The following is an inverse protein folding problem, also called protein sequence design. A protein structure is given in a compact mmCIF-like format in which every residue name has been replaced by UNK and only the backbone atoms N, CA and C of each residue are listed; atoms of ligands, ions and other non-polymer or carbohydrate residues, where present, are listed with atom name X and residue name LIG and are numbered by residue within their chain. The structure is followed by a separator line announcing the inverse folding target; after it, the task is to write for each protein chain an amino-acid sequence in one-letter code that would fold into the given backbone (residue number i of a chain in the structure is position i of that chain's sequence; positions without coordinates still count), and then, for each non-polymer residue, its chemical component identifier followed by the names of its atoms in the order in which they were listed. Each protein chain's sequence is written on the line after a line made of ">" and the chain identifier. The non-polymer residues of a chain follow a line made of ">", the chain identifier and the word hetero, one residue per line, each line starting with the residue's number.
data_IF_955179226009
#
_entry.id   IF_955179226009
#
_cell.length_a   1.000
_cell.length_b   1.000
_cell.length_c   1.000
_cell.angle_alpha   90.00
_cell.angle_beta   90.00
_cell.angle_gamma   90.00
#
_symmetry.space_group_name_H-M   'P 1'
#
loop_
_entity.id
_entity.type
_entity.pdbx_description
1 polymer ?
#
# COMPACT_ATOMS: atom_id res chain seq x y z
N UNK A 1 0.13 9.69 12.04
CA UNK A 1 -0.07 8.56 11.39
C UNK A 1 0.49 8.59 10.08
N UNK A 2 1.00 7.74 9.29
CA UNK A 2 1.14 7.83 7.75
C UNK A 2 0.28 6.54 6.91
N UNK A 3 -0.32 7.14 6.05
CA UNK A 3 -1.33 6.39 4.98
C UNK A 3 -0.30 5.74 3.74
N UNK A 4 -0.06 4.65 3.47
CA UNK A 4 1.02 4.72 2.24
C UNK A 4 0.22 3.87 1.56
N UNK A 5 0.33 4.39 -0.05
CA UNK A 5 0.29 3.93 -1.13
C UNK A 5 1.13 3.83 -2.18
N UNK A 6 0.92 3.09 -3.40
CA UNK A 6 1.30 2.75 -4.57
C UNK A 6 0.47 3.48 -5.26
N UNK A 7 0.84 3.63 -6.50
CA UNK A 7 0.08 4.75 -7.44
C UNK A 7 0.73 3.98 -8.91
N UNK A 8 0.02 3.86 -9.65
CA UNK A 8 0.06 3.85 -11.12
C UNK A 8 -0.89 3.80 -12.47
N UNK A 9 -0.96 4.38 -13.29
CA UNK A 9 -1.79 4.78 -14.60
C UNK A 9 -2.87 4.54 -13.55
N UNK A 10 -3.55 4.75 -13.26
CA UNK A 10 -4.96 4.33 -12.06
C UNK A 10 -5.43 5.93 -11.48
N UNK A 11 -5.54 7.16 -12.85
CA UNK A 11 -6.05 8.41 -12.36
C UNK A 11 -7.38 8.10 -11.60
N UNK A 12 -8.28 7.28 -12.14
CA UNK A 12 -9.53 7.34 -11.36
C UNK A 12 -9.61 6.66 -10.44
N UNK A 13 -9.01 6.11 -10.03
CA UNK A 13 -9.17 5.34 -8.45
C UNK A 13 -8.22 6.61 -6.89
N UNK A 14 -7.36 7.23 -8.00
CA UNK A 14 -6.57 8.09 -7.07
C UNK A 14 -7.57 8.89 -6.93
N UNK A 15 -8.50 10.04 -7.63
CA UNK A 15 -9.13 11.33 -8.33
C UNK A 15 -10.87 10.48 -6.79
N UNK A 16 -10.86 8.90 -7.08
CA UNK A 16 -11.79 8.91 -6.13
C UNK A 16 -11.33 8.25 -4.73
N UNK A 17 -10.01 8.10 -4.84
CA UNK A 17 -9.07 8.62 -2.91
C UNK A 17 -9.13 9.83 -2.49
N UNK A 18 -8.79 10.58 -3.38
CA UNK A 18 -8.68 12.10 -2.75
C UNK A 18 -10.11 13.02 -2.45
N UNK A 19 -11.24 12.41 -3.42
CA UNK A 19 -12.93 12.23 -2.89
C UNK A 19 -12.99 11.92 -1.45
N UNK A 20 -12.26 11.35 -0.77
CA UNK A 20 -12.97 10.71 0.36
C UNK A 20 -11.73 10.68 1.76
N UNK A 21 -10.34 11.45 1.09
CA UNK A 21 -9.91 12.16 2.08
C UNK A 21 -10.30 13.40 2.47
N UNK A 22 -10.63 14.12 1.48
CA UNK A 22 -11.51 15.38 1.17
C UNK A 22 -12.56 15.48 2.17
N UNK A 23 -13.08 14.26 2.83
CA UNK A 23 -14.20 13.90 3.19
C UNK A 23 -13.96 13.78 4.68
N UNK A 24 -12.60 13.70 5.20
CA UNK A 24 -12.23 13.78 6.64
C UNK A 24 -12.56 14.77 7.53
N UNK A 25 -13.15 14.22 9.12
CA UNK A 25 -12.92 16.08 10.09
C UNK A 25 -12.03 16.38 9.93
N UNK A 26 -11.67 17.87 10.40
CA UNK A 26 -10.34 18.42 10.81
C UNK A 26 -9.17 17.91 11.41
N UNK A 27 -10.46 17.08 13.23
CA UNK A 27 -9.62 16.70 13.91
C UNK A 27 -8.88 15.06 13.88
N UNK A 28 -9.48 14.59 12.58
CA UNK A 28 -8.46 13.24 11.93
C UNK A 28 -7.78 13.88 10.71
N UNK A 29 -7.66 14.83 9.75
CA UNK A 29 -6.68 15.48 8.91
C UNK A 29 -5.54 15.62 9.88
N UNK A 30 -5.84 16.38 11.52
CA UNK A 30 -4.72 16.86 12.32
C UNK A 30 -3.52 15.40 12.60
N UNK A 31 -4.35 14.29 12.36
CA UNK A 31 -3.28 12.93 12.51
C UNK A 31 -3.27 12.36 11.43
N UNK A 32 -3.37 12.78 10.45
CA UNK A 32 -2.94 12.14 9.29
C UNK A 32 -2.12 12.50 8.43
N UNK A 33 -1.14 11.71 7.55
CA UNK A 33 -0.80 12.23 6.08
C UNK A 33 -0.55 11.19 5.37
N UNK A 34 -0.22 11.55 4.22
CA UNK A 34 -0.47 10.75 2.86
C UNK A 34 0.99 10.47 2.63
N UNK A 35 1.73 8.96 2.36
CA UNK A 35 2.90 8.94 1.59
C UNK A 35 2.98 7.68 0.27
N UNK A 36 2.16 8.84 -0.26
CA UNK A 36 2.19 8.09 -2.18
C UNK A 36 3.36 7.96 -3.01
N UNK A 37 3.43 7.08 -3.69
CA UNK A 37 4.71 7.02 -4.82
C UNK A 37 3.96 6.12 -5.85
N UNK A 38 4.28 6.92 -7.03
CA UNK A 38 4.23 7.17 -8.44
C UNK A 38 5.26 6.35 -8.48
N UNK A 39 4.44 4.64 -9.19
CA UNK A 39 5.37 3.81 -9.77
C UNK A 39 6.18 3.97 -11.24
N UNK A 40 6.37 5.08 -11.66
CA UNK A 40 6.73 5.77 -12.82
C UNK A 40 5.92 5.57 -13.97
N UNK A 41 4.75 6.34 -13.65
CA UNK A 41 3.27 6.17 -14.47
C UNK A 41 3.87 6.97 -15.99
N UNK A 42 3.91 6.96 -17.02
CA UNK A 42 4.37 7.26 -18.52
C UNK A 42 3.79 8.39 -19.01
N UNK A 43 2.06 8.02 -18.85
CA UNK A 43 0.77 8.76 -19.72
C UNK A 43 -0.26 9.53 -18.66
N UNK A 44 -0.73 9.15 -17.26
CA UNK A 44 -1.48 9.35 -16.43
C UNK A 44 -1.22 9.32 -14.75
N UNK A 45 0.51 10.34 -14.52
CA UNK A 45 1.00 10.77 -13.57
C UNK A 45 -0.10 10.85 -12.60
N UNK A 46 0.65 10.75 -10.98
CA UNK A 46 -0.35 11.17 -10.09
C UNK A 46 -0.38 12.61 -9.41
N UNK A 47 0.57 13.38 -10.01
CA UNK A 47 0.40 14.63 -9.71
C UNK A 47 -0.78 15.12 -10.42
N UNK A 48 -1.18 14.90 -11.82
CA UNK A 48 -2.46 15.14 -12.17
C UNK A 48 -3.93 15.03 -11.71
N UNK A 49 -3.83 14.35 -10.59
CA UNK A 49 -5.18 13.93 -9.51
C UNK A 49 -4.99 14.52 -8.45
N UNK A 50 -3.97 14.63 -7.81
CA UNK A 50 -3.94 15.44 -6.47
C UNK A 50 -4.32 16.79 -6.54
N UNK A 51 -4.56 17.05 -5.23
CA UNK A 51 -5.18 18.65 -5.09
C UNK A 51 -5.18 18.99 -3.19
N UNK A 52 -4.77 20.02 -2.97
CA UNK A 52 -5.27 19.76 -1.58
C UNK A 52 -5.80 18.99 -0.69
N UNK A 53 -6.12 18.55 0.38
CA UNK A 53 -7.16 17.55 0.70
C UNK A 53 -6.99 18.20 2.68
N UNK A 54 -6.55 18.87 3.32
CA UNK A 54 -6.51 19.97 4.22
C UNK A 54 -5.31 18.80 5.30
N UNK A 55 -4.38 18.02 4.73
CA UNK A 55 -3.69 17.83 5.16
C UNK A 55 -2.43 16.90 4.59
N UNK A 56 -0.92 16.92 4.96
CA UNK A 56 0.18 16.54 3.72
C UNK A 56 0.17 15.55 2.94
N UNK A 57 0.11 15.49 1.38
CA UNK A 57 0.29 14.48 0.98
C UNK A 57 1.89 14.83 -0.07
N UNK A 58 2.22 13.89 0.53
CA UNK A 58 3.83 13.58 0.09
C UNK A 58 3.72 12.80 -1.09
N UNK A 59 4.41 13.24 -2.17
CA UNK A 59 4.44 12.64 -3.38
C UNK A 59 6.14 12.77 -3.91
N UNK A 60 6.07 11.26 -4.05
CA UNK A 60 7.60 10.22 -4.84
C UNK A 60 7.20 9.83 -6.30
N UNK A 61 8.41 9.54 -6.90
CA UNK A 61 7.85 9.31 -8.21
C UNK A 61 9.52 8.13 -8.12
N UNK A 62 9.05 7.03 -8.80
CA UNK A 62 10.03 5.94 -9.49
C UNK A 62 10.19 6.92 -10.93
N UNK A 63 11.24 6.91 -10.88
CA UNK A 63 12.04 7.71 -12.72
C UNK A 63 12.52 6.69 -13.83
N UNK A 64 12.55 5.15 -13.40
CA UNK A 64 12.26 4.30 -14.44
C UNK A 64 11.09 3.50 -14.18
N UNK A 65 10.35 3.74 -15.65
CA UNK A 65 8.64 2.96 -15.64
C UNK A 65 9.42 1.28 -15.62
N UNK A 66 9.68 0.87 -14.04
CA UNK A 66 9.95 -0.53 -13.98
C UNK A 66 8.41 -1.23 -13.82
N UNK A 67 8.80 -2.21 -14.57
CA UNK A 67 7.28 -3.27 -14.57
C UNK A 67 7.02 -3.96 -13.32
N UNK A 68 5.94 -3.61 -13.07
CA UNK A 68 5.06 -3.98 -11.59
C UNK A 68 6.61 -4.28 -10.30
N UNK A 69 6.43 -2.38 -10.02
CA UNK A 69 7.25 -2.23 -9.11
C UNK A 69 6.55 -1.87 -7.45
N UNK A 70 5.29 -2.43 -7.65
CA UNK A 70 4.80 -2.20 -6.66
C UNK A 70 5.47 -2.85 -5.45
N UNK A 71 6.34 -3.33 -5.10
CA UNK A 71 7.01 -3.68 -3.86
C UNK A 71 8.17 -2.36 -3.75
N UNK A 72 8.60 -2.47 -4.16
CA UNK A 72 9.85 -0.89 -4.50
C UNK A 72 8.85 0.32 -3.93
N UNK A 73 7.83 1.13 -4.71
CA UNK A 73 7.19 1.73 -4.53
C UNK A 73 6.40 1.86 -3.02
N UNK A 74 6.28 0.51 -2.43
CA UNK A 74 5.95 0.60 -1.06
C UNK A 74 7.20 0.41 -0.06
N UNK A 75 8.16 0.39 -0.25
CA UNK A 75 9.40 0.52 -0.07
C UNK A 75 9.92 1.97 0.31
N UNK A 76 9.66 2.76 -1.01
CA UNK A 76 10.09 3.74 -0.96
C UNK A 76 9.14 4.75 -0.11
N UNK A 77 7.92 4.60 -0.04
CA UNK A 77 6.89 5.26 1.11
C UNK A 77 7.18 5.14 2.38
N UNK A 78 7.36 3.64 2.64
CA UNK A 78 7.46 3.48 3.82
C UNK A 78 8.77 3.60 4.76
N UNK A 79 10.22 4.04 3.25
CA UNK A 79 11.07 5.04 3.53
C UNK A 79 10.84 6.06 3.88
N UNK A 80 10.13 6.78 3.60
CA UNK A 80 10.13 8.57 3.67
C UNK A 80 8.95 8.83 4.42
N UNK A 81 8.07 7.87 4.98
CA UNK A 81 7.23 8.01 6.27
C UNK A 81 8.01 8.73 7.27
N UNK A 82 7.37 9.47 8.40
CA UNK A 82 7.86 10.23 9.14
C UNK A 82 7.53 9.94 10.70
N UNK A 83 6.10 9.29 10.75
CA UNK A 83 5.33 8.79 11.81
C UNK A 83 6.08 7.42 12.05
N UNK A 84 5.65 6.59 13.41
CA UNK A 84 5.88 5.28 13.53
C UNK A 84 5.04 4.43 13.22
N UNK A 85 3.91 4.69 13.13
CA UNK A 85 2.61 4.28 12.71
C UNK A 85 2.05 4.11 11.48
N UNK A 86 2.63 3.23 10.37
CA UNK A 86 2.31 3.09 8.93
C UNK A 86 0.98 2.36 8.61
N UNK A 87 -0.03 2.74 8.03
CA UNK A 87 -0.88 1.88 7.37
C UNK A 87 -0.73 1.93 5.59
N UNK A 88 -0.32 0.23 5.44
CA UNK A 88 -0.52 -0.05 3.77
C UNK A 88 -1.39 0.18 3.43
N UNK A 89 -2.07 0.49 2.19
CA UNK A 89 -3.35 -0.02 1.96
C UNK A 89 -3.03 0.08 0.01
N UNK A 90 -3.64 -0.80 -0.97
CA UNK A 90 -4.12 -0.87 -2.18
C UNK A 90 -4.81 0.60 -2.49
N UNK A 91 -4.38 0.96 -3.64
CA UNK A 91 -5.19 1.99 -4.36
C UNK A 91 -6.99 1.88 -4.30
N UNK A 92 -7.48 0.47 -4.24
CA UNK A 92 -8.53 -0.08 -4.60
C UNK A 92 -9.17 -0.20 -3.24
N UNK A 93 -8.41 -0.01 -2.22
CA UNK A 93 -9.39 -0.26 -1.28
C UNK A 93 -9.41 1.86 -0.27
N UNK A 94 -10.96 1.82 -0.15
CA UNK A 94 -10.82 3.02 0.77
C UNK A 94 -10.80 3.32 2.22
N UNK A 95 -10.43 3.60 3.06
CA UNK A 95 -10.67 4.20 4.85
C UNK A 95 -11.44 5.02 4.78
N UNK A 96 -12.69 4.70 4.85
CA UNK A 96 -13.65 5.21 4.63
C UNK A 96 -13.70 6.65 6.19
N UNK A 97 -14.81 7.66 5.85
CA UNK A 97 -13.96 8.64 6.82
C UNK A 97 -14.85 8.27 8.21
N UNK A 98 -15.64 7.45 8.59
CA UNK A 98 -15.58 6.88 9.98
C UNK A 98 -14.95 5.81 10.24
N UNK A 99 -14.26 4.77 9.53
CA UNK A 99 -12.94 4.41 9.61
C UNK A 99 -11.93 4.96 9.96
N UNK A 100 -11.86 6.19 9.29
CA UNK A 100 -10.57 6.94 9.51
C UNK A 100 -9.99 7.78 11.29
N UNK A 101 -11.46 7.50 11.32
CA UNK A 101 -11.90 8.33 12.80
C UNK A 101 -11.96 7.28 13.76
N UNK A 102 -11.96 5.94 13.62
CA UNK A 102 -11.56 4.87 14.52
C UNK A 102 -10.32 4.32 14.35
N UNK A 103 -9.64 4.61 13.09
CA UNK A 103 -8.23 3.82 12.82
C UNK A 103 -7.05 4.80 13.76
N UNK A 104 -7.40 6.28 13.87
CA UNK A 104 -6.82 7.17 14.54
C UNK A 104 -7.09 7.28 15.92
N UNK A 105 -7.94 6.50 16.40
CA UNK A 105 -8.42 6.21 17.69
C UNK A 105 -8.16 4.86 18.38
N UNK A 106 -7.50 4.09 17.45
CA UNK A 106 -7.01 2.77 17.59
C UNK A 106 -5.88 2.22 18.48
N UNK A 107 -5.87 1.91 19.56
CA UNK A 107 -4.84 1.45 20.05
C UNK A 107 -3.28 0.34 19.68
N UNK A 108 -2.60 0.88 19.20
CA UNK A 108 -1.91 0.14 18.71
C UNK A 108 -0.58 -0.21 19.64
N UNK A 109 0.16 -1.53 19.09
CA UNK A 109 1.51 -2.23 20.60
C UNK A 109 2.40 -2.48 19.55
N UNK A 110 3.88 -1.91 19.49
CA UNK A 110 4.95 -2.26 19.00
C UNK A 110 5.07 -3.43 18.60
N UNK A 111 4.42 -4.53 19.46
CA UNK A 111 4.67 -6.14 18.77
C UNK A 111 3.41 -6.90 18.05
N UNK A 112 2.76 -5.86 17.25
CA UNK A 112 1.51 -6.07 16.38
C UNK A 112 1.94 -5.69 15.40
N UNK A 113 0.98 -6.68 14.19
CA UNK A 113 0.49 -5.49 13.06
C UNK A 113 -1.00 -5.88 13.22
N UNK A 114 -1.42 -5.02 12.26
CA UNK A 114 -3.08 -5.09 12.22
C UNK A 114 -3.44 -5.26 10.66
N UNK A 115 -4.41 -6.48 10.59
CA UNK A 115 -4.91 -6.87 9.09
C UNK A 115 -6.29 -6.21 9.79
N UNK A 116 -6.89 -5.19 8.85
CA UNK A 116 -8.42 -5.07 9.16
C UNK A 116 -9.62 -5.67 8.23
N UNK A 117 -10.64 -6.02 8.83
CA UNK A 117 -10.98 -6.35 8.04
C UNK A 117 -11.62 -5.49 6.73
N UNK A 118 -12.25 -6.40 5.79
CA UNK A 118 -12.18 -5.74 4.37
C UNK A 118 -13.93 -5.93 4.01
N UNK A 119 -14.72 -5.09 3.53
CA UNK A 119 -15.85 -4.97 2.66
C UNK A 119 -15.83 -4.72 1.46
N UNK A 120 -16.74 -5.59 1.09
CA UNK A 120 -16.89 -5.22 -0.18
C UNK A 120 -17.03 -3.47 -0.47
N UNK A 121 -18.01 -3.52 -1.46
CA UNK A 121 -18.85 -2.33 -1.78
C UNK A 121 -20.19 -1.83 -1.93
N UNK A 122 -20.41 -3.27 -1.53
CA UNK A 122 -22.17 -3.16 -0.69
C UNK A 122 -21.65 -3.34 0.95
N UNK A 123 -20.64 -2.89 1.37
CA UNK A 123 -20.07 -3.26 2.88
C UNK A 123 -20.54 -4.43 3.75
N UNK A 124 -20.93 -5.32 2.29
CA UNK A 124 -20.61 -6.83 3.08
C UNK A 124 -18.98 -7.37 3.42
N UNK A 125 -18.90 -7.94 4.90
CA UNK A 125 -17.48 -8.56 5.20
C UNK A 125 -17.29 -9.34 4.09
N UNK A 126 -15.73 -9.27 3.85
CA UNK A 126 -15.07 -10.68 3.42
C UNK A 126 -13.64 -10.64 3.95
N UNK A 127 -12.84 -11.64 3.24
CA UNK A 127 -11.15 -11.70 4.11
C UNK A 127 -10.79 -10.56 3.86
N UNK A 128 -9.50 -10.78 5.00
CA UNK A 128 -8.42 -9.40 4.87
C UNK A 128 -8.02 -9.71 3.83
N UNK A 129 -7.99 -7.88 3.29
CA UNK A 129 -7.00 -7.50 2.26
C UNK A 129 -6.06 -7.99 2.31
N UNK A 130 -4.77 -8.74 1.55
CA UNK A 130 -3.41 -9.34 1.87
C UNK A 130 -2.47 -8.15 1.93
N UNK A 131 -2.81 -7.03 1.41
CA UNK A 131 -1.99 -5.99 0.91
C UNK A 131 -2.75 -4.42 2.31
N UNK A 132 -3.30 -4.36 3.04
CA UNK A 132 -4.13 -3.31 3.95
C UNK A 132 -3.47 -3.95 5.46
N UNK A 133 -2.45 -3.21 5.81
CA UNK A 133 -1.56 -3.48 6.73
C UNK A 133 -1.17 -2.42 7.50
N UNK A 134 -1.35 -1.64 8.98
CA UNK A 134 -1.31 -1.53 9.64
C UNK A 134 0.30 -1.98 10.45
N UNK A 135 1.32 -1.33 10.55
CA UNK A 135 2.76 -1.46 11.20
C UNK A 135 3.57 -0.51 11.53
N UNK A 136 4.05 -1.07 12.83
CA UNK A 136 4.82 -0.26 12.66
C UNK A 136 6.53 0.06 12.40
N UNK A 137 6.43 1.36 12.03
CA UNK A 137 7.86 1.43 10.85
C UNK A 137 9.06 0.73 11.35
N UNK A 138 9.40 0.84 12.18
CA UNK A 138 10.58 -0.07 12.94
C UNK A 138 10.36 -1.45 12.59
N UNK A 139 9.33 -1.66 12.80
CA UNK A 139 8.66 -3.25 12.63
C UNK A 139 9.12 -3.83 10.87
N UNK A 140 8.48 -2.70 10.32
CA UNK A 140 8.47 -3.25 8.90
C UNK A 140 9.89 -3.28 8.10
N UNK A 141 11.04 -2.31 8.35
CA UNK A 141 12.63 -2.43 8.31
C UNK A 141 13.25 -3.80 8.88
N UNK A 142 12.85 -4.18 10.13
CA UNK A 142 13.14 -4.98 11.12
C UNK A 142 12.98 -6.60 10.22
N UNK A 143 11.98 -6.57 9.84
CA UNK A 143 11.68 -7.49 8.77
C UNK A 143 12.06 -7.72 7.56
N UNK A 144 12.78 -6.47 6.83
CA UNK A 144 13.28 -6.07 5.63
C UNK A 144 12.77 -5.59 4.72
N UNK A 145 11.62 -5.12 5.15
CA UNK A 145 9.99 -4.69 4.03
C UNK A 145 10.01 -5.78 3.00
N UNK A 146 9.53 -5.08 1.54
CA UNK A 146 9.05 -6.12 0.48
C UNK A 146 10.36 -6.54 -0.46
N UNK A 147 10.90 -7.81 -0.65
CA UNK A 147 11.81 -7.87 -1.46
C UNK A 147 11.67 -7.37 -3.22
N UNK A 148 12.07 -6.82 -3.48
CA UNK A 148 12.41 -5.94 -4.73
C UNK A 148 12.42 -7.17 -6.30
N UNK A 149 13.03 -8.23 -5.47
CA UNK A 149 13.30 -9.20 -6.46
C UNK A 149 11.50 -10.38 -7.32
N UNK A 150 11.14 -9.64 -6.04
CA UNK A 150 9.28 -9.52 -7.13
C UNK A 150 8.92 -8.67 -8.32
N UNK A 151 9.93 -7.62 -8.30
CA UNK A 151 9.07 -6.50 -9.47
C UNK A 151 8.97 -7.73 -10.72
N UNK A 152 7.72 -7.12 -11.42
CA UNK A 152 7.28 -7.90 -12.91
C UNK A 152 6.53 -9.40 -11.83
N UNK A 153 6.26 -9.27 -10.62
CA UNK A 153 5.77 -10.98 -10.70
C UNK A 153 4.90 -11.07 -9.42
N UNK A 154 3.74 -11.72 -9.04
CA UNK A 154 2.50 -11.61 -8.22
C UNK A 154 3.14 -12.40 -6.74
N UNK A 155 2.63 -12.20 -5.79
CA UNK A 155 2.55 -13.20 -4.69
C UNK A 155 4.08 -11.97 -3.62
N UNK A 156 3.81 -11.34 -4.08
CA UNK A 156 5.36 -10.40 -3.12
C UNK A 156 4.80 -10.55 -1.71
N UNK A 157 3.63 -10.81 -1.46
CA UNK A 157 2.75 -10.60 -0.21
C UNK A 157 2.71 -11.52 1.26
N UNK A 158 3.10 -12.59 0.45
CA UNK A 158 3.36 -13.80 1.35
C UNK A 158 4.36 -14.25 2.13
N UNK A 159 5.78 -13.65 1.30
CA UNK A 159 6.80 -13.65 2.00
C UNK A 159 7.33 -12.91 2.95
N UNK A 160 6.69 -11.21 2.45
CA UNK A 160 6.93 -10.36 3.47
C UNK A 160 5.72 -10.46 4.67
N UNK A 161 4.91 -10.85 4.35
CA UNK A 161 3.67 -11.46 5.99
C UNK A 161 4.65 -12.40 6.95
N UNK A 162 5.08 -13.17 5.68
CA UNK A 162 5.97 -14.40 7.08
C UNK A 162 7.37 -13.80 7.68
N UNK A 163 7.87 -13.04 6.66
CA UNK A 163 8.95 -12.50 7.48
C UNK A 163 8.47 -11.32 8.43
N UNK A 164 7.60 -10.56 8.25
CA UNK A 164 6.90 -9.19 9.12
C UNK A 164 6.34 -10.54 10.45
N UNK A 165 5.62 -11.67 10.76
CA UNK A 165 5.33 -12.09 11.67
C UNK A 165 6.48 -12.74 12.39
N UNK A 166 7.70 -12.59 12.33
CA UNK A 166 8.98 -13.14 12.99
C UNK A 166 9.23 -11.89 13.63
N UNK A 167 8.73 -11.08 13.54
CA UNK A 167 9.45 -9.77 14.20
C UNK A 167 7.89 -9.11 15.22
N UNK A 168 6.78 -9.40 14.28
CA UNK A 168 5.49 -8.89 15.01
C UNK A 168 4.52 -10.06 14.99
N UNK A 169 3.38 -10.41 15.86
CA UNK A 169 2.35 -11.06 15.94
C UNK A 169 1.63 -10.30 15.05
N UNK A 170 1.12 -10.75 14.57
CA UNK A 170 -0.33 -10.74 13.51
C UNK A 170 -1.62 -10.91 14.36
N UNK A 171 -2.50 -9.51 14.03
CA UNK A 171 -3.85 -9.74 14.42
C UNK A 171 -4.87 -9.16 13.73
N UNK A 172 -6.01 -10.21 13.28
CA UNK A 172 -6.54 -9.60 12.40
C UNK A 172 -7.64 -8.48 13.47
N UNK A 173 -8.44 -7.66 13.01
CA UNK A 173 -9.44 -6.73 13.98
C UNK A 173 -10.15 -6.29 12.75
N UNK A 174 -11.90 -6.30 13.70
CA UNK A 174 -12.56 -5.97 13.08
C UNK A 174 -13.22 -4.20 13.53
N UNK A 175 -12.61 -3.68 14.67
CA UNK A 175 -12.77 -2.45 15.11
C UNK A 175 -12.51 -1.20 13.89
N UNK A 176 -12.05 -1.43 12.86
CA UNK A 176 -12.28 -0.81 11.69
C UNK A 176 -11.74 -1.38 10.43
N UNK A 177 -12.46 -1.10 9.04
CA UNK A 177 -12.05 -1.57 8.45
C UNK A 177 -11.97 -1.12 7.02
N UNK A 178 -11.61 -1.61 6.01
CA UNK A 178 -11.23 -0.82 4.59
C UNK A 178 -12.60 -1.17 3.85
N UNK A 179 -13.05 -0.47 2.88
CA UNK A 179 -14.26 -0.66 1.94
C UNK A 179 -13.49 -0.83 0.22
N UNK A 180 -13.59 -2.08 -0.01
CA UNK A 180 -13.10 -2.21 -1.65
C UNK A 180 -13.96 -1.70 -2.47
N UNK A 181 -13.18 -1.19 -3.45
CA UNK A 181 -13.93 -0.16 -4.81
C UNK A 181 -14.35 -1.42 -5.55
N UNK A 182 -15.63 -1.18 -6.23
CA UNK A 182 -16.15 -2.08 -7.75
C UNK A 182 -15.09 -2.07 -8.62
N UNK A 183 -14.48 -2.85 -8.97
CA UNK A 183 -13.48 -2.53 -10.34
C UNK A 183 -14.30 -2.76 -11.71
N UNK A 184 -15.42 -3.04 -11.70
CA UNK A 184 -16.31 -2.76 -12.57
C UNK A 184 -16.39 -0.98 -12.93
N UNK A 185 -16.49 -0.41 -12.05
CA UNK A 185 -17.08 0.84 -12.09
C UNK A 185 -15.64 1.62 -12.28
N UNK A 186 -14.28 1.41 -11.36
CA UNK A 186 -12.91 1.87 -11.93
C UNK A 186 -12.24 0.85 -12.01
N UNK A 187 -11.87 0.80 -13.28
CA UNK A 187 -10.63 -0.23 -13.67
C UNK A 187 -9.03 -0.58 -13.02
N UNK A 188 -8.70 -0.91 -12.22
CA UNK A 188 -7.66 -1.07 -11.48
C UNK A 188 -6.29 -1.24 -12.68
N UNK A 189 -5.28 -0.72 -12.51
CA UNK A 189 -3.99 0.05 -13.35
C UNK A 189 -3.55 -2.05 -13.74
N UNK A 190 -3.51 -2.87 -12.71
CA UNK A 190 -3.51 -4.36 -13.09
C UNK A 190 -3.61 -5.24 -14.66
N UNK A 191 -5.41 -4.62 -14.57
CA UNK A 191 -6.30 -4.81 -15.65
C UNK A 191 -5.85 -4.47 -16.87
N UNK A 192 -5.49 -3.27 -16.90
CA UNK A 192 -5.19 -2.10 -17.66
C UNK A 192 -3.74 -2.59 -18.43
N UNK A 193 -3.22 -2.41 -18.39
CA UNK A 193 -1.93 -2.13 -18.91
C UNK A 193 -0.67 -3.05 -19.25
N UNK A 194 -0.77 -4.28 -18.33
CA UNK A 194 0.17 -5.22 -18.33
C UNK A 194 -0.31 -6.65 -18.27
N UNK A 195 -1.84 -6.81 -18.75
CA UNK A 195 -2.55 -7.92 -18.97
C UNK A 195 -2.41 -9.09 -18.20
N UNK A 196 -1.46 -9.00 -17.52
CA UNK A 196 -0.80 -9.84 -16.42
C UNK A 196 -1.78 -10.50 -15.19
N UNK A 197 -2.91 -10.58 -15.36
CA UNK A 197 -3.82 -11.35 -14.97
C UNK A 197 -3.42 -12.45 -15.21
N UNK A 198 -3.05 -13.39 -14.21
CA UNK A 198 -3.17 -15.02 -14.70
C UNK A 198 -1.94 -15.60 -13.59
N UNK A 199 -1.88 -16.93 -13.69
CA UNK A 199 -1.28 -17.49 -12.75
C UNK A 199 0.16 -17.41 -13.72
N UNK A 200 0.36 -16.85 -15.60
CA UNK A 200 1.77 -16.85 -15.84
C UNK A 200 2.54 -16.21 -15.36
N UNK A 201 2.54 -14.63 -14.58
CA UNK A 201 3.17 -13.98 -13.59
C UNK A 201 3.16 -14.25 -12.36
N UNK A 202 2.59 -15.09 -11.59
CA UNK A 202 2.49 -15.34 -10.45
C UNK A 202 3.76 -16.23 -9.95
N UNK A 203 4.47 -15.48 -8.81
CA UNK A 203 6.01 -16.29 -8.25
C UNK A 203 6.12 -17.52 -7.90
N UNK A 204 5.56 -18.52 -8.20
CA UNK A 204 5.57 -20.05 -8.05
C UNK A 204 6.13 -20.52 -9.53
N UNK A 205 5.75 -19.42 -10.25
CA UNK A 205 6.25 -20.23 -11.58
C UNK A 205 7.90 -19.81 -12.18
N UNK A 206 8.34 -18.68 -11.35
CA UNK A 206 9.80 -18.48 -11.05
C UNK A 206 10.91 -19.19 -10.54
N UNK A 207 11.27 -20.08 -10.55
CA UNK A 207 12.13 -20.98 -9.85
C UNK A 207 13.24 -20.57 -8.55
N UNK A 208 13.54 -19.25 -8.73
CA UNK A 208 14.24 -18.27 -7.79
C UNK A 208 13.58 -17.73 -7.09
N UNK A 209 12.02 -16.95 -7.31
CA UNK A 209 11.01 -16.35 -6.66
C UNK A 209 10.52 -17.75 -5.62
N UNK A 210 9.75 -18.71 -6.30
CA UNK A 210 9.59 -20.06 -5.79
C UNK A 210 10.07 -20.37 -4.65
N UNK A 211 11.70 -20.65 -4.99
CA UNK A 211 12.41 -20.53 -3.88
C UNK A 211 12.53 -20.25 -2.26
N UNK A 212 12.46 -18.77 -2.77
CA UNK A 212 12.57 -17.48 -1.61
C UNK A 212 11.06 -18.27 -0.74
N UNK A 213 10.20 -18.04 -1.51
CA UNK A 213 8.84 -18.42 -0.91
C UNK A 213 8.47 -19.62 -0.38
N UNK A 214 9.81 -20.91 -0.24
CA UNK A 214 9.42 -21.64 0.90
C UNK A 214 10.34 -20.93 2.30
N UNK A 215 10.96 -20.48 2.49
CA UNK A 215 11.56 -20.32 3.29
C UNK A 215 11.17 -18.62 3.91
N UNK A 216 11.97 -18.89 5.38
CA UNK A 216 11.31 -16.88 5.62
C UNK A 216 12.88 -16.33 5.98
N UNK A 217 13.20 -15.31 5.50
CA UNK A 217 13.85 -14.52 4.77
C UNK A 217 13.65 -13.07 4.81
N UNK A 218 15.10 -12.42 5.57
CA UNK A 218 14.52 -10.85 5.38
C UNK A 218 15.42 -10.11 3.87
N UNK A 219 14.50 -9.43 4.00
CA UNK A 219 15.03 -9.08 2.08
C UNK A 219 15.96 -7.78 2.95
N UNK A 220 16.95 -8.03 1.57
CA UNK A 220 18.10 -7.09 1.56
C UNK A 220 18.15 -6.36 0.01
N UNK A 221 18.71 -4.89 0.33
CA UNK A 221 19.19 -4.08 -0.35
C UNK A 221 18.01 -3.39 -0.89
N UNK A 222 16.95 -2.52 0.07
CA UNK A 222 15.75 -1.93 -0.73
C UNK A 222 16.15 -0.62 -1.47
N UNK A 223 15.23 -0.37 -2.16
CA UNK A 223 15.32 1.58 -3.16
C UNK A 223 16.29 0.93 -4.53
N UNK A 224 16.34 -0.31 -4.92
CA UNK A 224 17.38 -0.46 -5.99
C UNK A 224 17.28 -0.04 -7.43
N UNK A 225 16.70 1.49 -7.37
CA UNK A 225 16.05 2.21 -8.86
C UNK A 225 15.94 3.55 -7.88
N UNK A 226 15.95 4.53 -9.57
CA UNK A 226 16.10 5.84 -9.19
C UNK A 226 14.78 6.46 -8.69
N UNK A 227 14.72 7.33 -8.10
CA UNK A 227 13.34 8.36 -7.28
C UNK A 227 13.84 9.54 -7.49
N UNK A 228 12.64 10.64 -7.15
CA UNK A 228 12.31 11.93 -6.89
C UNK A 228 11.63 11.79 -5.61
N UNK A 229 11.67 13.18 -5.15
CA UNK A 229 10.37 13.54 -4.24
C UNK A 229 9.62 14.66 -5.40
N UNK A 230 8.50 14.20 -5.30
CA UNK A 230 7.74 15.22 -6.57
C UNK A 230 7.45 16.68 -5.76
N UNK A 231 6.57 16.65 -5.20
CA UNK A 231 5.97 17.74 -4.47
C UNK A 231 5.40 17.27 -2.66
N UNK A 232 5.18 18.18 -2.00
CA UNK A 232 3.90 18.00 -0.70
C UNK A 232 3.33 19.04 -1.30
N UNK A 233 1.85 18.64 -0.76
CA UNK A 233 0.42 19.39 -1.10
C UNK A 233 -0.53 19.79 -0.05
#
# INVERSE_FOLDING_TARGET
>A
MNLIYAYYENGGMLDRQVQEWESYKPEIKEKLQIFLVDDGSPTDPAENHLRPVGFPIHLFRVVPNLVWNQTGARNLAMHNATDDWCFMMDMDCLLVADQAERLVKFKTHSRRFYMPEARNYQGVPEHQHPNCILVERSKFWESGGYDEDFQGWYGSDAPFKAALSRVARRIDTNEWFIKRVRREDIADASTREWGRKGTEYHSMKNPVLRAKRKTIYKAENPLRFEWKKVCVI
#
